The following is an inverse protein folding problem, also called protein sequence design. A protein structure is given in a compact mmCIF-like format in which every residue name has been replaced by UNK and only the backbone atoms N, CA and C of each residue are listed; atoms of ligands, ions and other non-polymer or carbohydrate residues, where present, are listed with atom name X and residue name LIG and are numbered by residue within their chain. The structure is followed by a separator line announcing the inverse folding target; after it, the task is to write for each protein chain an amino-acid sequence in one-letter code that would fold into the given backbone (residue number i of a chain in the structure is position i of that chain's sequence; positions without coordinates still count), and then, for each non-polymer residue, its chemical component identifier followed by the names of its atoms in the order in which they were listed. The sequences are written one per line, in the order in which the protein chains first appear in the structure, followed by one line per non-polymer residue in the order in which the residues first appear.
data_IF_491539744590
#
_entry.id   IF_491539744590
#
_cell.length_a   1.000
_cell.length_b   1.000
_cell.length_c   1.000
_cell.angle_alpha   90.00
_cell.angle_beta   90.00
_cell.angle_gamma   90.00
#
_symmetry.space_group_name_H-M   'P 1'
#
loop_
_entity.id
_entity.type
_entity.pdbx_description
1 polymer ?
#
# COMPACT_ATOMS: atom_id res chain seq x y z
N UNK A 1 -67.47 20.22 -21.06
CA UNK A 1 -67.34 19.73 -19.45
C UNK A 1 -66.41 19.97 -19.48
N UNK A 2 -65.58 20.30 -18.29
CA UNK A 2 -64.13 21.64 -18.01
C UNK A 2 -63.81 20.22 -17.53
N UNK A 3 -62.97 19.88 -18.57
CA UNK A 3 -61.68 18.58 -17.39
C UNK A 3 -60.57 18.91 -16.78
N UNK A 4 -60.96 18.44 -15.82
CA UNK A 4 -60.44 18.54 -14.08
C UNK A 4 -58.75 19.26 -14.26
N UNK A 5 -58.62 20.74 -13.86
CA UNK A 5 -57.24 21.19 -14.11
C UNK A 5 -56.76 20.97 -12.33
N UNK A 6 -57.80 20.77 -11.89
CA UNK A 6 -56.75 20.68 -10.65
C UNK A 6 -56.22 18.78 -10.25
N UNK A 7 -57.00 17.96 -10.80
CA UNK A 7 -56.34 16.92 -10.63
C UNK A 7 -54.65 16.75 -11.30
N UNK A 8 -54.32 18.09 -12.17
CA UNK A 8 -52.88 17.95 -12.53
C UNK A 8 -52.15 18.49 -11.85
N UNK A 9 -52.48 19.91 -11.43
CA UNK A 9 -51.46 20.52 -10.52
C UNK A 9 -51.52 19.60 -8.91
N UNK A 10 -52.29 18.69 -7.89
CA UNK A 10 -52.20 18.15 -7.91
C UNK A 10 -50.75 16.52 -7.53
N UNK A 11 -51.00 16.57 -9.16
CA UNK A 11 -50.38 15.36 -9.63
C UNK A 11 -48.45 15.55 -9.37
N UNK A 12 -48.64 17.03 -10.02
CA UNK A 12 -47.54 17.77 -10.09
C UNK A 12 -46.71 18.35 -8.93
N UNK A 13 -47.39 18.76 -7.69
CA UNK A 13 -47.30 19.14 -6.33
C UNK A 13 -46.59 17.34 -5.65
N UNK A 14 -47.30 16.76 -5.97
CA UNK A 14 -46.84 15.36 -5.76
C UNK A 14 -45.75 14.79 -5.73
N UNK A 15 -45.08 15.10 -7.24
CA UNK A 15 -44.39 14.84 -7.74
C UNK A 15 -43.11 15.54 -7.89
N UNK A 16 -43.61 16.97 -7.51
CA UNK A 16 -41.88 17.67 -7.03
C UNK A 16 -41.93 17.42 -5.48
N UNK A 17 -43.15 16.92 -4.85
CA UNK A 17 -42.14 16.85 -3.31
C UNK A 17 -41.64 15.49 -2.82
N UNK A 18 -41.94 14.39 -3.97
CA UNK A 18 -41.29 12.67 -4.27
C UNK A 18 -39.75 13.34 -4.38
N UNK A 19 -39.64 14.26 -5.73
CA UNK A 19 -38.16 14.72 -5.80
C UNK A 19 -37.26 15.63 -4.68
N UNK A 20 -38.67 16.42 -3.99
CA UNK A 20 -37.64 16.60 -2.69
C UNK A 20 -37.10 16.46 -1.80
N UNK A 21 -38.20 14.94 -1.10
CA UNK A 21 -38.16 14.32 -0.08
C UNK A 21 -36.58 13.50 -0.80
N UNK A 22 -36.62 13.13 -2.10
CA UNK A 22 -35.66 12.13 -2.35
C UNK A 22 -34.09 13.22 -2.37
N UNK A 23 -33.94 14.05 -3.04
CA UNK A 23 -32.81 15.10 -2.60
C UNK A 23 -32.58 15.34 -0.83
N UNK A 24 -33.74 15.25 -0.26
CA UNK A 24 -33.40 15.33 1.46
C UNK A 24 -32.97 14.27 1.92
N UNK A 25 -33.29 13.05 1.12
CA UNK A 25 -32.74 12.10 1.44
C UNK A 25 -31.19 11.70 1.64
N UNK A 26 -30.86 12.00 -0.03
CA UNK A 26 -29.93 12.05 -0.58
C UNK A 26 -28.68 12.77 0.89
N UNK A 27 -29.03 14.36 0.81
CA UNK A 27 -28.39 15.03 2.08
C UNK A 27 -28.41 14.35 3.20
N UNK A 28 -29.26 13.70 3.68
CA UNK A 28 -29.16 13.31 4.66
C UNK A 28 -28.57 12.29 5.29
N UNK A 29 -28.11 10.99 3.74
CA UNK A 29 -26.75 10.21 3.53
C UNK A 29 -26.02 10.42 3.34
N UNK A 30 -25.67 11.77 2.63
CA UNK A 30 -24.33 12.57 2.70
C UNK A 30 -23.90 13.13 3.86
N UNK A 31 -24.60 13.36 4.34
CA UNK A 31 -24.62 13.84 6.06
C UNK A 31 -24.19 13.10 7.13
N UNK A 32 -24.94 11.82 7.15
CA UNK A 32 -25.47 10.87 8.12
C UNK A 32 -24.03 9.49 8.10
N UNK A 33 -23.76 9.76 6.51
CA UNK A 33 -22.85 8.51 6.14
C UNK A 33 -21.37 8.40 6.51
N UNK A 34 -20.68 8.21 7.89
CA UNK A 34 -19.37 7.50 7.79
C UNK A 34 -19.25 6.95 6.79
N UNK A 35 -18.42 7.44 6.32
CA UNK A 35 -17.81 7.08 4.64
C UNK A 35 -17.64 5.61 4.26
N UNK A 36 -18.43 4.80 3.63
CA UNK A 36 -17.53 3.65 3.39
C UNK A 36 -16.44 3.36 3.08
N UNK A 37 -15.97 4.27 1.99
CA UNK A 37 -14.72 4.56 1.85
C UNK A 37 -14.04 4.23 2.71
N UNK A 38 -14.00 4.62 4.13
CA UNK A 38 -12.91 3.93 5.42
C UNK A 38 -12.64 2.83 5.64
N UNK A 39 -13.65 1.89 5.13
CA UNK A 39 -13.09 -0.24 4.87
C UNK A 39 -12.25 -0.38 3.98
N UNK A 40 -12.34 0.42 2.57
CA UNK A 40 -11.58 -0.19 1.26
C UNK A 40 -10.22 0.21 1.60
N UNK A 41 -9.56 1.29 2.06
CA UNK A 41 -8.65 1.98 2.50
C UNK A 41 -7.94 0.98 3.61
N UNK A 42 -8.57 0.21 4.15
CA UNK A 42 -8.28 0.00 5.40
C UNK A 42 -8.14 -1.50 5.16
N UNK A 43 -8.71 -2.25 4.71
CA UNK A 43 -8.56 -3.40 3.77
C UNK A 43 -7.51 -3.37 3.24
N UNK A 44 -7.07 -2.59 2.41
CA UNK A 44 -6.23 -2.49 1.05
C UNK A 44 -5.02 -2.17 2.41
N UNK A 45 -4.72 -1.77 2.85
CA UNK A 45 -4.05 -1.82 4.22
C UNK A 45 -3.70 -2.97 5.07
N UNK A 46 -4.40 -3.86 4.91
CA UNK A 46 -4.44 -4.90 5.70
C UNK A 46 -3.72 -6.15 4.48
N UNK A 47 -4.05 -5.79 3.18
CA UNK A 47 -3.84 -6.84 2.23
C UNK A 47 -2.05 -6.44 2.23
N UNK A 48 -1.97 -4.76 2.23
CA UNK A 48 -0.41 -4.32 2.28
C UNK A 48 0.25 -5.11 2.79
N UNK A 49 0.10 -4.98 4.22
CA UNK A 49 0.97 -5.33 5.73
C UNK A 49 0.86 -6.56 5.34
N UNK A 50 -0.10 -7.53 5.03
CA UNK A 50 0.12 -8.99 4.91
C UNK A 50 1.39 -9.22 3.57
N UNK A 51 1.51 -7.92 2.16
CA UNK A 51 2.55 -8.68 1.74
C UNK A 51 4.26 -8.44 2.49
N UNK A 52 3.89 -7.15 3.06
CA UNK A 52 4.88 -6.85 3.20
C UNK A 52 5.49 -7.59 4.57
N UNK A 53 4.43 -8.33 5.50
CA UNK A 53 5.27 -9.49 6.51
C UNK A 53 5.61 -10.26 5.67
N UNK A 54 4.65 -10.71 4.31
CA UNK A 54 5.62 -11.91 3.52
C UNK A 54 7.08 -11.37 3.21
N UNK A 55 7.11 -10.41 2.46
CA UNK A 55 8.34 -9.47 2.13
C UNK A 55 9.31 -10.34 3.31
N UNK A 56 9.25 -9.68 4.47
CA UNK A 56 9.56 -9.81 6.15
C UNK A 56 10.63 -10.90 6.00
N UNK A 57 9.31 -11.86 6.17
CA UNK A 57 9.94 -13.10 5.94
C UNK A 57 11.19 -13.95 4.68
N UNK A 58 10.42 -13.81 3.60
CA UNK A 58 11.34 -14.04 2.66
C UNK A 58 12.84 -13.46 2.78
N UNK A 59 12.95 -12.49 3.06
CA UNK A 59 14.02 -11.12 3.70
C UNK A 59 15.12 -12.39 4.92
N UNK A 60 14.60 -12.69 5.32
CA UNK A 60 14.98 -13.40 6.58
C UNK A 60 15.46 -14.86 5.74
N UNK A 61 14.71 -15.78 4.61
CA UNK A 61 15.29 -16.37 3.95
C UNK A 61 16.58 -16.10 3.30
N UNK A 62 15.93 -15.41 2.79
CA UNK A 62 17.26 -14.56 1.42
C UNK A 62 18.66 -14.22 2.44
N UNK A 63 18.43 -13.78 3.50
CA UNK A 63 19.60 -13.39 4.01
C UNK A 63 20.39 -14.89 4.58
N UNK A 64 19.99 -16.07 4.64
CA UNK A 64 20.39 -17.25 4.79
C UNK A 64 20.88 -18.12 3.79
N UNK A 65 20.59 -17.90 2.19
CA UNK A 65 20.57 -17.47 0.82
C UNK A 65 21.98 -18.55 0.77
N UNK A 66 22.15 -19.48 0.32
CA UNK A 66 23.57 -19.79 -0.45
C UNK A 66 23.71 -19.52 -1.74
N UNK A 67 22.31 -19.59 -2.44
CA UNK A 67 22.83 -19.96 -4.11
C UNK A 67 21.56 -19.02 -4.74
N UNK A 68 21.87 -18.24 -5.59
CA UNK A 68 21.26 -17.21 -6.15
C UNK A 68 20.20 -17.62 -6.76
N UNK A 69 19.26 -18.96 -7.17
CA UNK A 69 18.15 -19.69 -7.16
C UNK A 69 17.40 -19.53 -6.19
N UNK A 70 17.83 -19.59 -4.59
CA UNK A 70 16.84 -19.47 -3.74
C UNK A 70 16.65 -18.10 -2.95
N UNK A 71 16.73 -17.10 -4.46
CA UNK A 71 16.40 -15.65 -3.70
C UNK A 71 15.35 -15.28 -4.43
N UNK A 72 14.75 -16.53 -5.63
CA UNK A 72 13.15 -16.53 -5.87
C UNK A 72 11.75 -16.08 -5.47
N UNK A 73 11.75 -16.97 -4.16
CA UNK A 73 10.71 -16.15 -3.31
C UNK A 73 10.80 -15.06 -3.03
N UNK A 74 11.48 -14.60 -2.69
CA UNK A 74 12.10 -12.81 -2.09
C UNK A 74 12.35 -12.34 -3.18
N UNK A 75 12.64 -12.49 -4.38
CA UNK A 75 12.30 -11.88 -5.81
C UNK A 75 10.40 -11.26 -5.96
N UNK A 76 10.06 -12.53 -5.70
CA UNK A 76 8.23 -12.47 -5.92
C UNK A 76 7.62 -12.08 -4.72
N UNK A 77 8.59 -11.61 -3.60
CA UNK A 77 8.09 -11.18 -2.08
C UNK A 77 7.69 -9.80 -2.27
N UNK A 78 9.13 -9.67 -2.94
CA UNK A 78 9.67 -7.02 -3.13
C UNK A 78 9.01 -6.84 -4.50
N UNK A 79 8.40 -7.99 -5.20
CA UNK A 79 7.48 -7.33 -6.57
C UNK A 79 5.81 -7.16 -5.92
N UNK A 80 5.73 -8.30 -5.41
CA UNK A 80 4.14 -8.36 -4.82
C UNK A 80 3.62 -6.96 -3.69
N UNK A 81 4.75 -6.55 -2.97
CA UNK A 81 4.95 -5.78 -1.75
C UNK A 81 5.09 -4.38 -2.42
N UNK A 82 5.98 -4.00 -3.14
CA UNK A 82 6.12 -2.83 -3.80
C UNK A 82 5.05 -2.41 -4.65
N UNK A 83 4.06 -3.03 -5.72
CA UNK A 83 2.60 -3.34 -5.79
C UNK A 83 1.46 -3.10 -4.87
N UNK A 84 1.56 -3.63 -4.06
CA UNK A 84 0.57 -3.37 -2.85
C UNK A 84 0.48 -2.28 -2.70
N UNK A 85 2.18 -1.62 -2.12
CA UNK A 85 2.08 -0.75 -1.37
C UNK A 85 2.03 0.76 -2.49
N UNK A 86 2.19 0.87 -3.52
CA UNK A 86 1.97 1.48 -4.60
C UNK A 86 0.54 1.99 -4.76
N UNK A 87 -0.22 0.86 -4.41
CA UNK A 87 -2.12 1.20 -5.01
C UNK A 87 -2.47 1.37 -3.89
N UNK A 88 -2.20 1.68 -2.41
CA UNK A 88 -2.28 1.63 -1.05
C UNK A 88 -1.95 3.52 -1.00
N UNK A 89 -0.77 3.80 -1.55
CA UNK A 89 -0.47 5.00 -1.45
C UNK A 89 -1.23 5.67 -2.57
N UNK A 90 -1.80 5.35 -3.74
CA UNK A 90 -2.58 5.90 -4.81
C UNK A 90 -4.07 6.04 -4.39
N UNK A 91 -4.72 5.35 -3.05
CA UNK A 91 -5.90 4.87 -2.58
C UNK A 91 -5.98 6.25 -1.10
N UNK A 92 -5.13 6.94 -0.46
CA UNK A 92 -5.35 7.11 0.64
C UNK A 92 -5.29 8.87 0.18
N UNK A 93 -4.57 9.02 -1.17
CA UNK A 93 -5.01 10.35 -1.42
C UNK A 93 -3.84 11.64 -1.20
N UNK A 94 -4.22 13.15 -1.54
CA UNK A 94 -3.22 14.19 -1.49
C UNK A 94 -3.08 14.82 -0.04
N UNK A 95 -4.23 14.31 0.84
CA UNK A 95 -4.45 14.91 1.97
C UNK A 95 -3.34 14.12 3.44
N UNK A 96 -2.46 13.11 3.16
CA UNK A 96 -1.46 12.48 4.03
C UNK A 96 -0.77 11.34 3.00
N UNK A 97 0.18 12.13 2.20
CA UNK A 97 0.65 11.00 1.44
C UNK A 97 1.24 9.98 1.91
N UNK A 98 1.03 9.20 2.29
CA UNK A 98 1.70 7.71 2.29
C UNK A 98 3.24 7.90 1.95
N UNK A 99 4.56 7.33 2.44
CA UNK A 99 5.38 7.59 2.01
C UNK A 99 5.95 6.48 0.87
N UNK A 100 6.30 6.78 -0.24
CA UNK A 100 6.71 6.29 -1.16
C UNK A 100 8.05 5.19 -0.80
N UNK A 101 7.66 3.75 -1.19
CA UNK A 101 8.75 2.47 -0.91
C UNK A 101 9.90 2.78 -1.86
N UNK A 102 10.65 3.23 -2.06
CA UNK A 102 11.48 3.42 -3.45
C UNK A 102 12.80 2.23 -3.73
N UNK A 103 12.95 2.02 -1.98
CA UNK A 103 13.94 0.99 -2.20
C UNK A 103 13.16 -0.71 -2.54
N UNK A 104 11.94 -0.59 -2.15
CA UNK A 104 11.68 -1.79 -3.00
C UNK A 104 11.87 -2.34 -4.25
N UNK A 105 11.56 -1.63 -5.47
CA UNK A 105 12.48 -1.95 -6.73
C UNK A 105 13.92 -1.85 -6.58
N UNK A 106 14.37 -1.01 -6.66
CA UNK A 106 15.94 -1.16 -6.35
C UNK A 106 16.30 -2.34 -6.05
N UNK A 107 16.02 -2.77 -4.48
CA UNK A 107 16.39 -4.16 -4.22
C UNK A 107 15.27 -5.35 -4.96
N UNK A 108 14.86 -5.31 -5.89
CA UNK A 108 14.33 -6.09 -6.84
C UNK A 108 15.63 -6.54 -7.60
N UNK A 109 15.50 -5.00 -8.39
CA UNK A 109 16.48 -5.28 -9.30
C UNK A 109 17.85 -5.39 -8.90
N UNK A 110 18.44 -5.20 -7.86
CA UNK A 110 19.70 -6.07 -7.73
C UNK A 110 19.52 -7.48 -7.44
N UNK A 111 18.66 -7.97 -6.75
CA UNK A 111 18.33 -9.47 -6.68
C UNK A 111 18.26 -10.12 -8.31
N UNK A 112 17.16 -9.36 -8.89
CA UNK A 112 17.71 -9.67 -10.51
C UNK A 112 18.61 -9.86 -11.14
N UNK A 113 19.44 -8.81 -11.09
CA UNK A 113 21.15 -8.48 -11.07
C UNK A 113 22.04 -9.79 -10.89
N UNK A 114 21.65 -10.03 -10.03
CA UNK A 114 22.65 -11.53 -9.11
C UNK A 114 21.63 -13.00 -9.73
N UNK A 115 20.40 -12.85 -10.31
CA UNK A 115 20.16 -13.99 -10.98
C UNK A 115 20.26 -13.96 -12.47
N UNK A 116 21.20 -13.08 -13.03
CA UNK A 116 21.31 -12.79 -14.36
C UNK A 116 22.16 -13.97 -14.70
N UNK A 117 23.45 -14.41 -14.02
CA UNK A 117 24.03 -15.23 -14.41
C UNK A 117 23.91 -17.26 -14.05
N UNK A 118 22.82 -17.05 -13.81
CA UNK A 118 22.17 -18.50 -13.48
C UNK A 118 22.15 -18.97 -11.83
N UNK A 119 22.09 -19.78 -11.25
CA UNK A 119 22.49 -20.43 -10.27
C UNK A 119 23.81 -20.87 -10.39
N UNK A 120 24.16 -19.82 -9.11
CA UNK A 120 25.99 -19.65 -8.55
C UNK A 120 25.74 -19.41 -7.52
N UNK A 121 27.20 -19.86 -6.60
CA UNK A 121 27.03 -19.32 -5.18
C UNK A 121 27.13 -17.69 -5.00
N UNK A 122 26.37 -17.08 -4.10
CA UNK A 122 26.50 -15.63 -3.08
C UNK A 122 27.99 -15.88 -2.65
N UNK A 123 28.33 -14.10 -3.50
CA UNK A 123 29.76 -13.83 -2.87
C UNK A 123 29.35 -13.69 -1.20
N UNK A 124 30.76 -13.03 -0.75
CA UNK A 124 30.49 -12.68 0.88
C UNK A 124 29.19 -11.48 1.11
N UNK A 125 30.44 -10.89 -0.05
CA UNK A 125 29.61 -8.90 -0.22
C UNK A 125 27.77 -9.19 -0.07
N UNK A 126 27.77 -10.13 -1.20
CA UNK A 126 25.95 -10.45 -1.96
C UNK A 126 25.40 -10.65 -0.64
N UNK A 127 25.89 -11.58 0.06
CA UNK A 127 25.02 -12.27 1.21
C UNK A 127 25.24 -11.06 2.57
N UNK A 128 26.47 -10.11 2.67
CA UNK A 128 26.59 -9.13 3.83
C UNK A 128 24.98 -8.12 3.09
N UNK A 129 25.10 -7.87 2.16
CA UNK A 129 23.99 -7.21 1.79
C UNK A 129 22.50 -7.43 1.74
N UNK A 130 22.05 -8.71 1.27
CA UNK A 130 21.07 -9.49 1.76
C UNK A 130 20.34 -9.51 3.01
N UNK A 131 21.52 -10.30 3.86
CA UNK A 131 21.80 -9.83 5.27
C UNK A 131 20.76 -8.29 6.18
N UNK A 132 22.48 -7.30 5.68
CA UNK A 132 22.20 -6.29 6.39
C UNK A 132 20.49 -5.59 5.85
N UNK A 133 20.26 -5.84 4.22
CA UNK A 133 18.21 -5.71 3.91
C UNK A 133 17.77 -6.18 4.71
N UNK A 134 17.52 -7.86 4.91
CA UNK A 134 16.73 -7.96 5.83
C UNK A 134 16.77 -7.56 7.01
N UNK A 135 17.49 -6.75 7.78
CA UNK A 135 17.37 -6.70 8.92
C UNK A 135 16.54 -4.62 8.57
N UNK A 136 17.04 -4.47 7.71
CA UNK A 136 16.13 -2.91 7.17
C UNK A 136 14.99 -3.03 7.43
N UNK A 137 14.69 -4.25 6.55
CA UNK A 137 13.06 -4.78 6.44
C UNK A 137 12.41 -5.44 7.42
N UNK A 138 13.19 -5.76 8.46
CA UNK A 138 11.94 -6.57 9.73
C UNK A 138 12.20 -4.90 10.70
N UNK A 139 12.73 -3.98 10.56
CA UNK A 139 12.53 -2.64 11.14
C UNK A 139 11.21 -2.12 10.14
N UNK A 140 11.23 -1.98 9.10
CA UNK A 140 10.38 -1.44 8.09
C UNK A 140 8.93 -2.36 8.18
N UNK A 141 8.83 -3.71 8.43
CA UNK A 141 8.05 -4.37 8.74
C UNK A 141 7.17 -3.75 10.03
N UNK A 142 8.16 -3.66 11.38
CA UNK A 142 7.48 -3.25 12.34
C UNK A 142 6.77 -1.85 12.52
N UNK A 143 7.87 -0.66 11.93
CA UNK A 143 7.42 0.31 11.84
C UNK A 143 5.80 0.36 10.93
N UNK A 144 5.29 -0.68 9.66
CA UNK A 144 4.32 -0.30 8.68
C UNK A 144 3.21 -1.35 9.51
N UNK A 145 3.42 -2.39 10.26
CA UNK A 145 2.43 -2.63 11.38
C UNK A 145 1.48 -1.83 12.13
N UNK A 146 2.53 -0.69 12.38
CA UNK A 146 1.78 0.42 13.38
C UNK A 146 1.23 1.65 12.74
N UNK A 147 1.59 1.44 11.04
CA UNK A 147 1.61 3.31 10.59
C UNK A 147 -0.17 3.44 10.52
N UNK A 148 -1.21 2.47 10.73
CA UNK A 148 -2.43 3.27 10.75
C UNK A 148 -3.20 2.91 12.02
N UNK A 149 -3.44 3.99 12.39
CA UNK A 149 -4.31 4.19 13.94
C UNK A 149 -5.77 3.34 13.98
N UNK A 150 -5.98 3.27 15.19
CA UNK A 150 -7.55 2.60 15.04
C UNK A 150 -8.45 3.44 15.15
N UNK A 151 -8.04 4.72 14.11
CA UNK A 151 -8.90 5.94 13.53
C UNK A 151 -8.77 5.57 12.15
N UNK A 152 -7.98 4.38 11.49
CA UNK A 152 -7.84 4.30 10.46
C UNK A 152 -7.06 5.59 9.30
N UNK A 153 -6.32 6.16 10.05
CA UNK A 153 -5.65 6.88 9.41
C UNK A 153 -4.06 6.75 9.77
N UNK A 154 -3.42 7.22 8.84
CA UNK A 154 -1.88 7.02 8.66
C UNK A 154 -1.48 7.68 9.73
N UNK A 155 -0.53 7.35 10.65
CA UNK A 155 0.40 8.02 11.68
C UNK A 155 1.56 8.48 11.25
N UNK A 156 1.84 10.36 11.14
CA UNK A 156 2.34 10.85 10.26
C UNK A 156 4.04 10.54 10.96
N UNK A 157 4.19 10.09 12.05
CA UNK A 157 5.30 9.87 13.23
C UNK A 157 5.92 8.34 12.71
N UNK A 158 5.14 7.62 12.21
CA UNK A 158 5.30 6.34 11.27
C UNK A 158 5.83 6.42 9.97
N UNK A 159 4.60 6.98 9.42
CA UNK A 159 5.45 7.60 8.02
C UNK A 159 6.90 7.95 7.84
N UNK A 160 7.31 9.33 8.61
CA UNK A 160 8.43 9.62 8.66
C UNK A 160 9.68 8.57 8.96
N UNK A 161 9.49 7.41 10.03
CA UNK A 161 10.28 6.50 10.21
C UNK A 161 10.54 5.55 9.52
N UNK A 162 9.46 5.07 8.77
CA UNK A 162 9.05 4.66 6.96
C UNK A 162 9.94 5.17 5.83
N UNK A 163 9.90 6.50 6.02
CA UNK A 163 10.64 7.22 4.82
C UNK A 163 12.48 7.15 5.27
N UNK A 164 12.89 7.62 6.73
CA UNK A 164 14.24 6.79 6.73
C UNK A 164 14.81 5.96 6.57
N UNK A 165 13.78 4.40 7.23
CA UNK A 165 14.27 3.34 7.07
C UNK A 165 14.05 3.07 5.00
N UNK A 166 13.49 3.85 4.14
CA UNK A 166 13.59 3.27 2.64
C UNK A 166 14.48 4.14 2.09
N UNK A 167 15.08 5.09 3.13
CA UNK A 167 15.89 5.61 2.40
C UNK A 167 17.55 5.15 3.00
N UNK A 168 17.04 5.13 4.11
CA UNK A 168 18.72 3.70 4.73
C UNK A 168 18.87 2.65 3.19
N UNK A 169 18.28 1.95 3.36
CA UNK A 169 17.90 0.99 2.25
C UNK A 169 18.33 1.02 0.70
N UNK A 170 17.65 2.16 0.46
CA UNK A 170 18.12 2.68 -0.96
C UNK A 170 19.31 3.37 -0.98
N UNK A 171 19.95 3.88 -0.04
CA UNK A 171 21.13 4.50 -0.08
C UNK A 171 22.29 2.95 -0.19
N UNK A 172 21.74 1.99 0.71
CA UNK A 172 22.63 1.02 0.91
C UNK A 172 22.88 0.49 -0.50
N UNK A 173 21.52 -0.36 -1.43
CA UNK A 173 21.70 -0.71 -2.80
C UNK A 173 21.82 0.05 -3.74
N UNK A 174 21.69 1.45 -3.65
CA UNK A 174 22.36 2.07 -4.66
C UNK A 174 23.78 2.52 -4.99
N UNK A 175 24.50 2.09 -3.68
CA UNK A 175 26.16 2.41 -3.61
C UNK A 175 26.52 1.11 -4.73
N UNK A 176 25.69 -0.17 -3.94
CA UNK A 176 26.00 -1.31 -4.83
C UNK A 176 25.41 -1.77 -6.19
N UNK A 177 24.52 -1.25 -6.72
CA UNK A 177 24.09 -1.22 -8.04
C UNK A 177 24.90 -0.15 -9.09
N UNK A 178 26.20 0.79 -8.51
CA UNK A 178 26.96 1.71 -9.09
C UNK A 178 28.32 0.67 -9.19
N UNK A 179 28.65 0.41 -8.14
CA UNK A 179 29.84 -0.55 -8.55
C UNK A 179 29.81 -2.02 -9.43
#
# INVERSE_FOLDING_TARGET
MPRNRWSKKLLLYAVLALLLAGAVRQLIHVAGSSPETHDAGYLLYQVTLYQIELLNRNAGEAAAASDTKELTPFKTALGSAAYAHERLALAEGDETSLTPLDSLPLLQQYVERLQVGGSRPLRGDEQQILQTAAVQLRELYSVYAELMSSSHRTLSSKNDKLRAIDEELGALIRKKLLQ
#
